data_IF_668807476337
#
_entry.id   IF_668807476337
#
_cell.length_a   1.000
_cell.length_b   1.000
_cell.length_c   1.000
_cell.angle_alpha   90.00
_cell.angle_beta   90.00
_cell.angle_gamma   90.00
#
_symmetry.space_group_name_H-M   'P 1'
#
loop_
_entity.id
_entity.type
_entity.pdbx_description
1 polymer ?
#
# COMPACT_ATOMS: atom_id res chain seq x y z
N UNK A 1 15.31 -11.19 15.80
CA UNK A 1 13.49 -10.40 16.15
C UNK A 1 13.08 -11.10 17.26
N UNK A 2 12.54 -10.46 18.01
CA UNK A 2 11.86 -11.10 19.43
C UNK A 2 10.13 -11.72 19.14
N UNK A 3 9.73 -11.76 17.92
CA UNK A 3 8.53 -12.14 17.40
C UNK A 3 8.99 -14.12 16.91
N UNK A 4 8.02 -14.92 17.24
CA UNK A 4 8.32 -16.42 16.85
C UNK A 4 7.09 -16.26 15.32
N UNK A 5 7.52 -17.32 14.29
CA UNK A 5 6.54 -17.33 13.20
C UNK A 5 5.01 -17.81 13.55
N UNK A 6 4.72 -18.32 14.82
CA UNK A 6 3.37 -18.99 15.36
C UNK A 6 2.97 -17.70 15.97
N UNK A 7 2.81 -16.59 16.31
CA UNK A 7 2.69 -15.74 17.15
C UNK A 7 1.89 -14.81 15.79
N UNK A 8 2.90 -14.75 14.81
CA UNK A 8 1.95 -14.14 13.49
C UNK A 8 1.18 -15.29 13.09
N UNK A 9 1.16 -16.23 12.84
CA UNK A 9 -0.07 -17.34 12.67
C UNK A 9 -1.21 -17.25 13.59
N UNK A 10 -1.23 -16.34 14.78
CA UNK A 10 -2.14 -16.81 15.96
C UNK A 10 -2.87 -15.57 15.38
N UNK A 11 -2.33 -14.02 15.15
CA UNK A 11 -2.43 -12.84 14.50
C UNK A 11 -3.48 -12.80 13.35
N UNK A 12 -2.86 -13.82 12.33
CA UNK A 12 -3.52 -13.72 11.20
C UNK A 12 -5.16 -14.66 11.04
N UNK A 13 -5.10 -15.37 11.91
CA UNK A 13 -6.06 -16.85 11.85
C UNK A 13 -7.50 -15.93 12.05
N UNK A 14 -7.45 -14.76 12.81
CA UNK A 14 -8.70 -14.38 13.00
C UNK A 14 -8.92 -12.91 11.73
N UNK A 15 -7.84 -13.21 10.53
CA UNK A 15 -8.90 -12.55 9.53
C UNK A 15 -8.41 -13.21 8.08
N UNK A 16 -8.70 -14.43 8.58
CA UNK A 16 -8.68 -15.73 7.48
C UNK A 16 -7.46 -15.66 6.45
N UNK A 17 -6.66 -14.80 7.02
CA UNK A 17 -5.10 -15.45 6.33
C UNK A 17 -3.93 -16.18 6.45
N UNK A 18 -3.54 -16.87 5.60
CA UNK A 18 -2.32 -17.65 5.85
C UNK A 18 -0.91 -17.57 5.32
N UNK A 19 0.02 -17.48 6.14
CA UNK A 19 1.73 -17.86 5.40
C UNK A 19 1.84 -18.44 4.64
N UNK A 20 1.94 -18.20 2.83
CA UNK A 20 2.56 -19.18 2.12
C UNK A 20 3.89 -19.38 2.28
N UNK A 21 4.47 -18.16 2.08
CA UNK A 21 6.10 -18.14 2.07
C UNK A 21 6.46 -16.92 2.99
N UNK A 22 7.94 -17.04 3.20
CA UNK A 22 8.50 -15.77 4.10
C UNK A 22 9.80 -15.24 3.64
N UNK A 23 10.11 -14.34 3.58
CA UNK A 23 11.10 -13.48 2.93
C UNK A 23 11.97 -12.99 4.09
N UNK A 24 13.00 -12.47 4.70
CA UNK A 24 13.48 -12.00 6.16
C UNK A 24 15.24 -11.86 5.71
N UNK A 25 15.53 -10.54 6.18
CA UNK A 25 16.64 -10.67 6.64
C UNK A 25 16.63 -9.87 7.99
N UNK A 26 17.57 -8.98 8.65
CA UNK A 26 18.24 -8.33 9.69
C UNK A 26 17.48 -7.58 10.22
N UNK A 27 16.39 -6.39 9.43
CA UNK A 27 15.82 -5.59 9.38
C UNK A 27 14.20 -5.42 9.22
N UNK A 28 14.33 -6.50 8.12
CA UNK A 28 12.66 -7.15 8.05
C UNK A 28 12.61 -8.28 7.91
N UNK A 29 11.13 -8.76 8.05
CA UNK A 29 10.25 -9.57 7.99
C UNK A 29 9.41 -9.97 6.82
N UNK A 30 9.20 -10.77 5.82
CA UNK A 30 8.10 -10.18 4.47
C UNK A 30 7.38 -11.98 4.63
N UNK A 31 6.19 -11.33 4.82
CA UNK A 31 5.31 -12.58 4.26
C UNK A 31 4.34 -12.68 3.40
N UNK A 32 4.37 -13.65 2.14
CA UNK A 32 3.60 -13.70 1.75
C UNK A 32 2.22 -14.33 1.83
N UNK A 33 0.77 -13.81 1.84
CA UNK A 33 -0.15 -14.48 2.37
C UNK A 33 -1.01 -15.16 1.33
N UNK A 34 -2.07 -15.35 1.19
CA UNK A 34 -3.13 -15.85 0.96
C UNK A 34 -3.82 -14.83 0.24
N UNK A 35 -3.66 -14.03 -0.88
CA UNK A 35 -3.79 -13.26 -1.62
C UNK A 35 -4.11 -11.84 -1.10
N UNK A 36 -2.73 -11.48 -0.21
CA UNK A 36 -2.14 -10.78 1.03
C UNK A 36 -0.41 -10.61 1.13
N UNK A 37 -0.21 -9.51 2.43
CA UNK A 37 0.80 -9.50 2.00
C UNK A 37 1.11 -9.04 3.95
N UNK A 38 2.17 -9.38 4.85
CA UNK A 38 2.09 -8.78 6.11
C UNK A 38 3.93 -8.22 5.90
N UNK A 39 4.27 -7.34 6.54
CA UNK A 39 5.97 -6.71 6.44
C UNK A 39 5.71 -6.35 8.51
N UNK A 40 6.83 -7.07 8.79
CA UNK A 40 6.99 -6.59 10.02
C UNK A 40 8.75 -6.47 10.31
N UNK A 41 8.74 -5.45 10.85
CA UNK A 41 10.16 -4.24 11.02
C UNK A 41 10.66 -3.93 12.93
N UNK A 42 11.81 -3.73 13.16
CA UNK A 42 11.81 -3.48 14.79
C UNK A 42 10.74 -2.37 15.16
N UNK A 43 9.79 -1.62 14.29
CA UNK A 43 9.08 -0.54 15.25
C UNK A 43 7.66 -0.22 13.99
N UNK A 44 7.79 -1.01 12.92
CA UNK A 44 6.40 -1.44 11.85
C UNK A 44 6.14 -2.45 11.71
N UNK A 45 4.82 -2.60 11.54
CA UNK A 45 4.43 -3.61 10.97
C UNK A 45 3.12 -2.96 9.78
N UNK A 46 2.67 -4.04 8.62
CA UNK A 46 1.94 -3.72 7.87
C UNK A 46 1.58 -4.92 7.39
N UNK A 47 -0.06 -4.77 7.60
CA UNK A 47 -0.74 -5.73 7.10
C UNK A 47 -1.76 -5.52 5.73
N UNK A 48 -1.23 -5.58 4.61
CA UNK A 48 -2.25 -5.43 3.22
C UNK A 48 -3.25 -6.65 3.00
N UNK A 49 -4.31 -6.60 2.85
CA UNK A 49 -5.56 -7.85 2.74
C UNK A 49 -6.63 -7.48 1.30
N UNK A 50 -6.83 -8.54 1.05
CA UNK A 50 -8.15 -8.03 -0.14
C UNK A 50 -9.32 -9.20 0.20
N UNK A 51 -10.23 -9.06 -1.16
CA UNK A 51 -11.20 -9.87 -0.59
C UNK A 51 -12.32 -9.79 0.44
N UNK A 52 -12.96 -10.55 1.04
CA UNK A 52 -13.71 -10.56 2.22
C UNK A 52 -13.26 -10.33 3.47
N UNK A 53 -11.77 -11.02 3.96
CA UNK A 53 -11.03 -10.51 5.17
C UNK A 53 -11.43 -9.38 5.79
N UNK A 54 -11.37 -9.33 7.33
CA UNK A 54 -11.77 -8.07 8.24
C UNK A 54 -10.20 -8.05 8.88
N UNK A 55 -9.20 -7.19 8.51
CA UNK A 55 -8.25 -6.92 8.80
C UNK A 55 -8.31 -6.26 9.92
N UNK A 56 -9.60 -4.95 10.15
CA UNK A 56 -9.39 -4.87 11.85
C UNK A 56 -9.34 -5.06 12.45
N UNK A 57 -10.04 -6.58 12.29
CA UNK A 57 -10.22 -7.57 13.63
C UNK A 57 -8.59 -8.38 14.44
N UNK A 58 -8.20 -8.04 13.77
CA UNK A 58 -6.27 -8.74 14.35
C UNK A 58 -6.17 -7.42 14.89
N UNK A 59 -6.17 -6.65 15.00
CA UNK A 59 -5.94 -5.21 15.93
C UNK A 59 -5.61 -5.37 17.38
N UNK A 60 -6.53 -6.14 17.86
CA UNK A 60 -6.50 -6.28 19.13
C UNK A 60 -5.61 -7.25 19.85
N UNK A 61 -5.25 -8.15 18.87
CA UNK A 61 -4.01 -9.31 18.95
C UNK A 61 -3.09 -8.76 18.90
N UNK A 62 -2.79 -8.40 17.83
CA UNK A 62 -1.57 -7.21 17.49
C UNK A 62 -1.40 -6.74 18.65
N UNK A 63 -2.30 -5.85 19.16
CA UNK A 63 -1.58 -4.72 20.03
C UNK A 63 -1.24 -5.60 21.81
N UNK A 64 -2.08 -6.52 22.13
CA UNK A 64 -1.54 -7.63 22.88
C UNK A 64 -0.59 -8.40 22.99
N UNK A 65 0.20 -8.71 21.47
CA UNK A 65 1.21 -9.23 21.60
C UNK A 65 2.29 -8.23 21.11
N UNK A 66 2.47 -7.15 20.91
CA UNK A 66 3.39 -5.59 20.96
C UNK A 66 3.65 -5.65 22.48
N UNK A 67 2.47 -5.80 23.44
CA UNK A 67 2.56 -5.41 24.87
C UNK A 67 3.29 -5.88 25.27
N UNK A 68 3.07 -7.30 25.07
CA UNK A 68 3.74 -8.32 25.74
C UNK A 68 5.35 -8.27 25.55
N UNK A 69 5.99 -8.05 24.43
CA UNK A 69 7.14 -7.72 24.06
C UNK A 69 7.96 -6.35 23.91
N UNK A 70 7.10 -5.44 25.31
CA UNK A 70 7.11 -3.75 25.28
C UNK A 70 7.13 -3.29 24.55
N UNK A 71 6.22 -3.19 23.40
CA UNK A 71 5.45 -1.88 22.88
C UNK A 71 4.59 -1.43 23.29
N UNK A 72 4.94 -0.98 24.51
CA UNK A 72 3.46 -0.15 24.95
C UNK A 72 2.83 1.01 24.53
N UNK A 73 3.37 1.22 23.33
CA UNK A 73 2.70 2.76 22.56
C UNK A 73 2.67 2.46 21.02
N UNK A 74 1.55 3.11 20.58
CA UNK A 74 1.33 3.23 19.14
C UNK A 74 1.68 4.98 18.76
N UNK A 75 3.21 5.12 18.23
CA UNK A 75 3.73 6.49 18.02
C UNK A 75 2.02 7.13 16.70
N UNK A 76 2.16 6.26 15.18
CA UNK A 76 1.02 6.20 14.24
C UNK A 76 0.31 5.13 13.98
N UNK A 77 -0.79 5.59 13.61
CA UNK A 77 -1.40 4.13 12.65
C UNK A 77 -1.94 5.01 11.50
N UNK A 78 -2.14 3.92 10.31
CA UNK A 78 -2.60 4.41 9.19
C UNK A 78 -2.91 3.27 8.53
N UNK A 79 -4.69 3.46 9.11
CA UNK A 79 -5.80 2.83 8.12
C UNK A 79 -6.69 2.94 6.53
N UNK A 80 -6.36 2.04 5.45
CA UNK A 80 -6.64 3.06 4.09
C UNK A 80 -6.66 1.85 3.45
N UNK A 81 -8.02 2.68 2.78
CA UNK A 81 -7.90 1.81 1.34
C UNK A 81 -8.82 2.80 0.53
N UNK A 82 -8.78 1.86 -0.86
CA UNK A 82 -9.81 2.29 -2.12
C UNK A 82 -10.93 2.02 -1.82
N UNK A 83 -12.35 2.96 -2.35
CA UNK A 83 -13.39 2.54 -2.75
C UNK A 83 -13.74 0.72 -3.15
N UNK A 84 -14.43 -0.08 -2.22
CA UNK A 84 -14.45 -1.17 -2.81
C UNK A 84 -15.62 -1.36 -4.23
N UNK A 85 -15.32 -2.17 -5.05
CA UNK A 85 -16.55 -1.82 -5.74
C UNK A 85 -17.54 -3.13 -5.32
N UNK A 86 -17.56 -3.67 -4.52
CA UNK A 86 -18.76 -4.66 -4.18
C UNK A 86 -18.92 -4.26 -2.52
N UNK A 87 -19.01 -2.95 -1.71
CA UNK A 87 -18.73 -3.09 -0.31
C UNK A 87 -20.04 -3.73 0.40
N UNK A 88 -21.18 -4.43 -0.58
CA UNK A 88 -21.81 -5.31 0.11
C UNK A 88 -21.72 -6.49 0.81
N UNK A 89 -20.60 -7.13 -0.14
CA UNK A 89 -19.77 -7.93 0.35
C UNK A 89 -18.81 -8.36 1.39
N UNK A 90 -18.99 -7.26 1.99
CA UNK A 90 -17.75 -7.02 3.09
C UNK A 90 -18.51 -7.27 4.76
N UNK A 91 -17.77 -7.61 5.14
CA UNK A 91 -18.09 -8.41 6.98
C UNK A 91 -17.67 -7.08 8.04
N UNK A 92 -18.98 -6.92 8.61
CA UNK A 92 -18.01 -6.18 9.93
C UNK A 92 -16.72 -6.22 10.65
N UNK A 93 -16.02 -5.14 10.65
CA UNK A 93 -16.46 -4.02 10.85
C UNK A 93 -16.48 -2.84 9.24
N UNK A 94 -16.09 -4.20 7.80
CA UNK A 94 -15.59 -3.15 6.72
C UNK A 94 -16.87 -3.40 5.93
N UNK A 95 -18.12 -3.04 6.56
CA UNK A 95 -18.92 -2.61 5.52
C UNK A 95 -19.10 -0.74 4.89
N UNK A 96 -18.85 -0.14 5.50
CA UNK A 96 -18.43 0.98 4.87
C UNK A 96 -17.89 1.51 5.85
N UNK A 97 -16.86 3.03 5.38
CA UNK A 97 -15.62 3.26 6.08
C UNK A 97 -16.61 4.17 7.30
N UNK A 98 -17.38 4.58 7.52
CA UNK A 98 -18.13 4.93 8.94
C UNK A 98 -18.07 4.07 9.97
N UNK A 99 -18.19 2.50 9.57
CA UNK A 99 -18.35 1.65 10.46
C UNK A 99 -16.95 1.27 11.19
N UNK A 100 -15.82 1.28 9.89
CA UNK A 100 -13.90 1.16 10.08
C UNK A 100 -14.16 2.44 11.25
N UNK A 101 -14.49 3.33 10.79
CA UNK A 101 -14.34 4.85 11.91
C UNK A 101 -14.54 4.62 13.11
N UNK A 102 -15.61 3.89 13.31
CA UNK A 102 -16.56 3.81 14.58
C UNK A 102 -16.11 2.73 15.16
N UNK A 103 -15.79 1.18 14.98
CA UNK A 103 -14.69 0.73 15.30
C UNK A 103 -13.30 1.05 15.61
N UNK A 104 -12.25 1.94 14.70
CA UNK A 104 -11.23 2.57 15.21
C UNK A 104 -11.32 3.48 16.28
N UNK A 105 -11.96 4.22 16.42
CA UNK A 105 -12.16 5.64 17.38
C UNK A 105 -12.37 4.34 18.72
N UNK A 106 -13.12 3.58 18.79
CA UNK A 106 -13.23 2.48 20.10
C UNK A 106 -11.59 2.41 20.98
N UNK A 107 -10.81 2.30 20.08
CA UNK A 107 -9.06 1.75 20.35
C UNK A 107 -8.06 2.91 20.43
N UNK A 108 -8.61 3.70 19.33
CA UNK A 108 -7.91 5.00 19.11
C UNK A 108 -8.57 6.39 19.59
N UNK A 109 -8.65 6.99 20.77
CA UNK A 109 -9.71 7.92 20.99
C UNK A 109 -8.86 9.11 20.29
N UNK A 110 -9.41 9.76 19.91
CA UNK A 110 -8.71 11.53 18.83
C UNK A 110 -8.00 10.62 17.37
N UNK A 111 -8.74 9.61 16.49
CA UNK A 111 -8.12 9.39 15.68
C UNK A 111 -8.78 10.72 14.04
N UNK A 112 -8.30 10.33 13.01
CA UNK A 112 -9.11 11.39 12.07
C UNK A 112 -9.39 10.37 10.88
N UNK A 113 -10.76 10.79 10.36
CA UNK A 113 -10.70 9.76 9.09
C UNK A 113 -10.86 11.33 8.09
N UNK A 114 -10.42 10.63 6.96
CA UNK A 114 -10.24 11.26 5.38
C UNK A 114 -11.22 10.35 4.30
N UNK A 115 -11.70 11.60 3.27
CA UNK A 115 -11.62 10.74 1.83
C UNK A 115 -11.38 11.64 0.95
N UNK A 116 -10.16 10.96 -0.04
CA UNK A 116 -9.90 12.09 -1.11
C UNK A 116 -10.34 11.03 -2.29
N UNK A 117 -10.47 12.24 -3.44
CA UNK A 117 -11.30 11.81 -4.36
C UNK A 117 -12.21 12.08 -4.64
N UNK A 118 -13.29 11.51 -5.68
CA UNK A 118 -14.65 11.82 -5.40
C UNK A 118 -15.58 10.37 -4.83
N UNK A 119 -16.53 11.10 -3.81
CA UNK A 119 -16.91 9.98 -2.99
C UNK A 119 -17.93 8.98 -3.47
N UNK A 120 -18.73 9.69 -4.94
CA UNK A 120 -19.66 9.05 -5.47
C UNK A 120 -19.10 8.61 -6.83
N UNK A 121 -17.56 8.31 -7.46
CA UNK A 121 -16.82 7.66 -7.88
C UNK A 121 -15.45 7.08 -7.68
N UNK A 122 -14.39 7.71 -7.84
CA UNK A 122 -13.74 6.82 -7.23
C UNK A 122 -12.56 7.79 -6.16
N UNK A 123 -12.34 7.00 -4.99
CA UNK A 123 -12.14 7.59 -3.97
C UNK A 123 -10.78 6.79 -3.06
N UNK A 124 -10.18 7.28 -1.93
CA UNK A 124 -9.48 6.82 -1.33
C UNK A 124 -9.60 7.27 0.14
N UNK A 125 -9.76 6.36 1.03
CA UNK A 125 -10.48 6.50 2.42
C UNK A 125 -9.09 6.02 3.30
N UNK A 126 -8.67 7.06 4.16
CA UNK A 126 -8.23 7.27 5.33
C UNK A 126 -8.25 7.38 6.92
N UNK A 127 -7.98 6.66 7.49
CA UNK A 127 -8.29 6.88 9.44
C UNK A 127 -6.96 6.41 9.83
N UNK A 128 -6.32 7.82 10.36
CA UNK A 128 -5.18 7.94 10.92
C UNK A 128 -5.20 8.37 12.34
N UNK A 129 -4.11 7.76 13.20
CA UNK A 129 -4.04 8.03 14.39
C UNK A 129 -2.27 8.79 15.11
N UNK A 130 -2.26 9.71 14.93
CA UNK A 130 -0.87 10.44 15.72
C UNK A 130 -0.62 10.92 16.85
N UNK A 131 0.20 9.86 18.13
CA UNK A 131 0.28 10.38 19.29
C UNK A 131 0.82 11.79 19.45
N UNK A 132 0.06 13.19 19.76
CA UNK A 132 0.80 14.07 19.86
C UNK A 132 1.97 14.59 21.54
N UNK A 133 1.39 13.88 22.07
CA UNK A 133 2.27 13.88 23.03
C UNK A 133 3.86 13.16 23.37
N UNK A 134 3.95 12.21 22.58
CA UNK A 134 5.44 11.98 22.19
C UNK A 134 6.06 12.63 21.77
N UNK A 135 5.85 13.21 20.38
CA UNK A 135 6.10 14.41 19.49
C UNK A 135 6.68 15.72 20.62
N UNK A 136 6.04 15.87 21.27
CA UNK A 136 6.31 17.18 22.50
C UNK A 136 6.97 16.84 23.78
N UNK A 137 7.77 15.53 23.89
CA UNK A 137 8.76 15.24 24.51
C UNK A 137 9.92 14.84 24.20
N UNK A 138 10.62 16.50 24.24
CA UNK A 138 11.89 16.47 23.77
C UNK A 138 12.19 17.00 24.87
N UNK A 139 12.77 16.11 26.13
CA UNK A 139 13.58 16.43 27.45
C UNK A 139 14.46 17.22 27.30
N UNK A 140 14.77 17.87 26.65
CA UNK A 140 15.65 19.27 25.98
C UNK A 140 15.13 19.86 25.02
N UNK A 141 14.81 21.50 25.16
CA UNK A 141 14.46 22.76 24.79
C UNK A 141 16.25 23.27 24.43
N UNK A 142 16.23 22.79 22.95
CA UNK A 142 17.42 23.15 22.10
C UNK A 142 16.35 23.95 21.59
N UNK A 143 16.59 24.83 21.11
CA UNK A 143 16.03 26.02 19.80
C UNK A 143 16.34 25.34 18.07
N UNK A 144 16.47 24.09 18.50
CA UNK A 144 16.40 23.52 16.80
C UNK A 144 15.27 22.88 16.14
N UNK A 145 14.77 23.69 15.45
CA UNK A 145 13.71 23.64 14.65
C UNK A 145 13.22 21.97 14.12
N UNK A 146 14.33 20.90 14.50
CA UNK A 146 13.63 19.54 13.79
C UNK A 146 14.14 18.33 14.62
N UNK A 147 12.69 17.91 15.29
CA UNK A 147 12.98 16.92 15.92
C UNK A 147 12.97 15.68 15.05
N UNK A 148 14.12 14.74 15.22
CA UNK A 148 14.94 14.30 14.26
C UNK A 148 13.61 13.11 14.06
N UNK A 149 13.22 12.76 13.05
CA UNK A 149 11.86 11.84 12.48
C UNK A 149 13.18 11.32 11.27
N UNK A 150 13.20 9.79 11.19
CA UNK A 150 13.88 8.72 10.26
C UNK A 150 13.13 9.03 9.47
N UNK A 151 13.40 9.34 8.13
CA UNK A 151 12.96 10.02 6.66
C UNK A 151 11.98 8.20 5.93
N UNK A 152 10.47 8.96 6.04
CA UNK A 152 9.80 7.93 5.79
C UNK A 152 9.14 8.27 4.67
N UNK A 153 8.30 7.43 3.95
CA UNK A 153 7.42 7.71 2.79
C UNK A 153 6.83 5.84 2.49
N UNK A 154 5.82 6.04 1.49
CA UNK A 154 4.81 5.33 1.39
C UNK A 154 4.47 5.57 -0.30
N UNK A 155 4.51 5.30 -1.01
CA UNK A 155 3.85 5.11 -3.00
C UNK A 155 2.89 4.16 -2.76
N UNK A 156 1.31 4.20 -3.05
CA UNK A 156 1.04 3.05 -4.06
C UNK A 156 0.25 3.50 -5.44
N UNK A 157 0.10 2.48 -6.31
CA UNK A 157 -0.30 2.70 -7.63
C UNK A 157 -1.59 1.29 -7.14
N UNK A 158 -2.80 2.16 -7.62
CA UNK A 158 -3.86 1.04 -7.60
C UNK A 158 -4.35 1.00 -8.87
N UNK A 159 -4.17 0.10 -9.69
CA UNK A 159 -4.85 0.08 -11.28
C UNK A 159 -6.08 -1.27 -11.52
N UNK A 160 -6.57 -0.34 -12.34
CA UNK A 160 -8.25 -0.92 -12.67
C UNK A 160 -8.37 -0.98 -14.33
N UNK A 161 -8.94 -2.02 -14.51
CA UNK A 161 -9.24 -1.76 -16.24
C UNK A 161 -7.87 -2.33 -17.06
N UNK A 162 -7.50 -3.51 -16.71
CA UNK A 162 -5.48 -3.74 -17.34
C UNK A 162 -5.38 -4.55 -18.55
N UNK A 163 -4.66 -4.46 -19.24
CA UNK A 163 -4.62 -5.01 -20.73
C UNK A 163 -4.78 -6.41 -20.28
N UNK A 164 -5.69 -6.71 -20.60
CA UNK A 164 -5.70 -8.63 -21.26
C UNK A 164 -4.97 -9.35 -21.28
N UNK A 165 -4.19 -9.23 -22.36
CA UNK A 165 -2.90 -9.68 -22.84
C UNK A 165 -1.78 -9.86 -21.80
N UNK A 166 -1.87 -8.93 -21.27
CA UNK A 166 -0.89 -7.79 -19.89
C UNK A 166 -1.39 -8.95 -18.99
N UNK A 167 -2.91 -9.19 -18.10
CA UNK A 167 -3.19 -9.98 -17.52
C UNK A 167 -3.17 -11.52 -17.22
N UNK A 168 -3.13 -12.17 -18.57
CA UNK A 168 -2.86 -13.28 -19.42
C UNK A 168 -2.04 -14.14 -18.19
N UNK A 169 -0.64 -13.17 -18.30
CA UNK A 169 0.34 -14.06 -17.61
C UNK A 169 0.00 -14.86 -16.56
N UNK A 170 -0.94 -14.08 -15.47
CA UNK A 170 -1.03 -14.40 -14.35
C UNK A 170 -2.16 -15.75 -14.31
N UNK A 171 -2.09 -16.48 -15.13
CA UNK A 171 -3.18 -17.45 -15.13
C UNK A 171 -2.01 -18.88 -15.27
N UNK A 172 -2.12 -19.71 -13.96
CA UNK A 172 -1.28 -20.53 -13.57
C UNK A 172 -0.94 -21.66 -14.91
N UNK A 173 -1.97 -22.03 -15.91
CA UNK A 173 -1.70 -22.81 -17.04
C UNK A 173 -0.37 -22.00 -17.66
N UNK A 174 0.04 -21.10 -17.62
CA UNK A 174 1.23 -20.36 -18.41
C UNK A 174 2.17 -20.70 -17.82
N UNK A 175 2.44 -20.74 -16.85
CA UNK A 175 3.58 -20.99 -16.23
C UNK A 175 3.57 -21.66 -15.09
N UNK A 176 5.14 -23.04 -15.11
CA UNK A 176 5.42 -23.87 -14.14
C UNK A 176 5.25 -23.81 -12.60
N UNK A 177 5.71 -21.91 -12.60
CA UNK A 177 6.22 -21.24 -11.11
C UNK A 177 5.58 -19.39 -11.23
N UNK A 178 5.53 -19.25 -10.13
CA UNK A 178 5.85 -17.96 -9.69
C UNK A 178 6.56 -16.97 -10.64
N UNK A 179 8.21 -17.87 -10.56
CA UNK A 179 9.16 -17.02 -10.95
C UNK A 179 9.12 -16.38 -12.74
N UNK A 180 8.24 -17.15 -13.08
CA UNK A 180 8.11 -17.19 -14.77
C UNK A 180 7.27 -16.89 -14.94
N UNK A 181 6.39 -16.14 -14.44
CA UNK A 181 5.50 -14.82 -14.56
C UNK A 181 6.11 -13.50 -14.13
N UNK A 182 6.89 -13.60 -12.76
CA UNK A 182 7.66 -12.12 -12.62
C UNK A 182 8.53 -11.73 -14.04
N UNK A 183 9.51 -12.76 -14.36
CA UNK A 183 10.22 -12.19 -15.01
C UNK A 183 9.51 -11.87 -16.51
N UNK A 184 8.55 -12.02 -16.79
CA UNK A 184 7.85 -12.40 -18.04
C UNK A 184 7.18 -10.98 -18.04
N UNK A 185 6.12 -10.54 -16.54
CA UNK A 185 5.70 -9.75 -16.77
C UNK A 185 6.73 -7.94 -16.95
N UNK A 186 8.00 -8.21 -16.18
CA UNK A 186 8.86 -7.16 -16.17
C UNK A 186 8.78 -7.03 -14.68
N UNK A 187 8.29 -7.52 -13.90
CA UNK A 187 8.05 -7.32 -12.36
C UNK A 187 9.82 -6.72 -11.73
N UNK A 188 10.35 -7.74 -12.13
CA UNK A 188 11.61 -8.36 -11.64
C UNK A 188 12.54 -6.76 -11.85
N UNK A 189 12.24 -5.96 -13.11
CA UNK A 189 12.73 -5.03 -13.53
C UNK A 189 12.11 -3.18 -12.80
N UNK A 190 11.28 -3.56 -12.07
CA UNK A 190 10.72 -2.40 -11.44
C UNK A 190 11.25 -1.85 -10.78
N UNK A 191 11.94 -2.74 -9.57
CA UNK A 191 12.93 -1.95 -8.95
C UNK A 191 14.13 -3.34 -8.62
N UNK A 192 15.10 -3.17 -9.36
CA UNK A 192 15.89 -4.12 -9.39
C UNK A 192 16.76 -4.83 -8.22
N UNK A 193 16.78 -4.21 -7.27
CA UNK A 193 17.32 -4.41 -6.10
C UNK A 193 16.61 -5.19 -4.93
N UNK A 194 15.31 -5.50 -5.49
CA UNK A 194 14.69 -6.30 -4.55
C UNK A 194 14.90 -7.89 -4.19
N UNK A 195 15.06 -8.56 -3.54
CA UNK A 195 14.80 -10.14 -3.56
C UNK A 195 13.29 -10.30 -3.36
N UNK A 196 13.02 -11.01 -4.51
CA UNK A 196 11.17 -11.27 -4.24
C UNK A 196 10.98 -12.56 -4.16
N UNK A 197 10.11 -12.60 -3.34
CA UNK A 197 9.61 -13.94 -2.88
C UNK A 197 8.09 -13.72 -3.56
N UNK A 198 7.43 -14.45 -4.71
CA UNK A 198 6.68 -14.46 -5.61
C UNK A 198 5.54 -15.70 -5.63
N UNK A 199 4.64 -16.04 -5.23
CA UNK A 199 3.01 -17.02 -5.67
C UNK A 199 2.28 -16.41 -6.73
N UNK A 200 2.41 -17.90 -7.47
CA UNK A 200 1.15 -17.72 -8.39
C UNK A 200 -0.40 -18.64 -7.78
N UNK A 201 -1.02 -18.09 -7.92
CA UNK A 201 -2.37 -18.86 -7.54
C UNK A 201 -3.22 -19.98 -8.46
N UNK A 202 -4.34 -20.77 -7.84
CA UNK A 202 -5.06 -21.44 -8.81
C UNK A 202 -6.19 -20.86 -9.03
N UNK A 203 -7.01 -20.84 -10.51
CA UNK A 203 -6.34 -21.32 -11.55
C UNK A 203 -5.73 -20.17 -11.55
N UNK A 204 -5.86 -18.92 -11.19
CA UNK A 204 -4.53 -17.22 -11.77
C UNK A 204 -5.42 -16.68 -10.22
N UNK A 205 -4.14 -15.24 -10.42
CA UNK A 205 -3.52 -14.59 -9.53
C UNK A 205 -2.24 -14.45 -9.13
N UNK A 206 -2.00 -13.72 -8.73
CA UNK A 206 -0.12 -13.33 -8.03
C UNK A 206 0.12 -12.20 -7.32
N UNK A 207 0.61 -12.82 -6.15
CA UNK A 207 1.19 -12.17 -5.41
C UNK A 207 2.70 -12.16 -4.87
N UNK A 208 3.46 -11.06 -4.70
CA UNK A 208 4.93 -10.68 -4.04
C UNK A 208 5.12 -9.68 -2.88
N UNK A 209 6.38 -10.14 -2.57
CA UNK A 209 7.20 -8.62 -1.68
C UNK A 209 8.57 -9.16 -1.98
N UNK A 210 9.05 -8.21 -2.17
CA UNK A 210 10.02 -7.75 -2.36
C UNK A 210 10.95 -7.09 -1.09
N UNK A 211 11.88 -7.47 -1.01
CA UNK A 211 12.71 -6.63 0.54
C UNK A 211 14.53 -6.72 -0.45
N UNK A 212 15.15 -5.46 0.63
CA UNK A 212 16.46 -5.56 0.55
C UNK A 212 16.93 -4.87 1.45
N UNK A 213 18.60 -5.21 1.67
CA UNK A 213 19.16 -4.85 2.40
C UNK A 213 18.99 -3.51 4.12
N UNK A 214 18.39 -2.45 2.95
CA UNK A 214 18.06 -1.45 3.75
C UNK A 214 16.61 -1.31 4.24
N UNK A 215 16.08 -2.41 4.47
CA UNK A 215 14.55 -2.54 4.96
C UNK A 215 13.63 -2.18 4.49
N UNK A 216 13.71 -1.52 3.03
CA UNK A 216 12.74 -1.14 2.18
C UNK A 216 12.02 -2.27 1.66
N UNK A 217 11.22 -2.47 1.37
CA UNK A 217 10.02 -3.94 0.66
C UNK A 217 9.24 -3.29 -0.74
N UNK A 218 8.53 -3.87 -1.65
CA UNK A 218 7.57 -3.44 -2.35
C UNK A 218 6.98 -5.31 -2.21
N UNK A 219 4.99 -4.54 -2.19
CA UNK A 219 4.71 -5.91 -2.61
C UNK A 219 3.64 -5.45 -3.98
N UNK A 220 3.14 -6.09 -4.46
CA UNK A 220 2.16 -6.35 -6.33
C UNK A 220 1.56 -7.82 -5.75
N UNK A 221 -0.32 -7.37 -5.53
CA UNK A 221 -0.93 -8.10 -6.34
C UNK A 221 -2.10 -7.90 -6.88
N UNK A 222 -2.32 -9.38 -7.50
CA UNK A 222 -2.62 -9.04 -9.56
C UNK A 222 -4.44 -9.91 -8.95
N UNK A 223 -5.52 -9.40 -9.82
CA UNK A 223 -6.50 -10.21 -9.84
C UNK A 223 -6.44 -9.82 -11.19
N UNK A 224 -5.96 -11.49 -12.16
CA UNK A 224 -6.29 -10.88 -13.64
C UNK A 224 -7.46 -11.09 -14.25
N UNK A 225 -8.55 -11.71 -13.63
CA UNK A 225 -10.01 -11.57 -14.19
C UNK A 225 -10.51 -10.51 -15.31
N UNK A 226 -10.95 -10.51 -16.34
CA UNK A 226 -10.97 -9.02 -16.86
C UNK A 226 -12.58 -8.80 -16.43
N UNK A 227 -13.48 -8.59 -15.98
CA UNK A 227 -14.62 -8.53 -15.29
C UNK A 227 -14.39 -7.03 -14.03
N UNK A 228 -13.16 -7.83 -13.67
CA UNK A 228 -12.68 -7.22 -12.41
C UNK A 228 -11.69 -6.94 -12.02
N UNK A 229 -10.38 -7.09 -13.04
CA UNK A 229 -8.95 -6.70 -12.78
C UNK A 229 -8.56 -5.51 -12.17
N UNK A 230 -7.71 -6.07 -11.31
CA UNK A 230 -6.95 -5.64 -10.19
C UNK A 230 -5.87 -5.07 -10.25
N UNK A 231 -4.73 -4.37 -10.16
CA UNK A 231 -3.39 -4.53 -9.65
C UNK A 231 -3.48 -3.43 -8.70
N UNK A 232 -2.21 -3.78 -7.69
CA UNK A 232 -1.96 -3.00 -6.38
C UNK A 232 -0.37 -2.93 -6.17
N UNK A 233 0.43 -2.01 -6.41
CA UNK A 233 2.00 -2.29 -6.20
C UNK A 233 1.68 -1.09 -4.74
N UNK A 234 2.88 -1.20 -4.13
CA UNK A 234 3.22 -0.70 -3.09
C UNK A 234 4.74 -0.44 -2.74
N UNK A 235 5.33 0.33 -2.57
CA UNK A 235 6.27 0.19 -1.89
C UNK A 235 7.17 1.32 -0.56
N UNK A 236 7.90 1.34 -0.05
CA UNK A 236 8.28 2.31 0.75
C UNK A 236 9.97 2.82 0.39
N UNK A 237 10.62 2.25 -0.83
CA UNK A 237 11.48 2.70 -0.78
C UNK A 237 11.97 4.42 -1.81
N UNK A 238 13.45 4.51 -1.50
CA UNK A 238 13.34 5.89 -0.87
C UNK A 238 13.98 6.37 -2.21
N UNK A 239 13.05 7.56 -3.50
CA UNK A 239 13.38 7.41 -4.61
C UNK A 239 13.23 9.58 -5.17
N UNK A 240 14.34 9.43 -5.22
CA UNK A 240 14.48 11.07 -5.91
C UNK A 240 13.26 11.51 -6.78
N UNK A 241 12.87 10.54 -7.66
CA UNK A 241 11.71 10.82 -8.90
C UNK A 241 11.25 9.47 -8.68
N UNK A 242 9.89 9.21 -8.11
CA UNK A 242 8.42 8.84 -8.38
C UNK A 242 7.98 8.80 -9.34
N UNK A 243 8.20 9.77 -10.30
CA UNK A 243 7.23 9.75 -11.41
C UNK A 243 7.86 8.69 -12.22
N UNK A 244 9.26 8.11 -12.44
CA UNK A 244 9.96 7.45 -13.14
C UNK A 244 9.19 5.86 -12.98
N UNK A 245 9.35 5.99 -11.62
CA UNK A 245 8.71 4.65 -10.68
C UNK A 245 7.03 4.27 -11.34
N UNK A 246 6.59 5.58 -11.22
CA UNK A 246 4.97 5.43 -11.22
C UNK A 246 4.51 4.79 -13.21
N UNK A 247 5.84 5.34 -14.17
CA UNK A 247 6.20 5.34 -15.27
C UNK A 247 6.14 3.95 -15.84
N UNK A 248 6.92 3.36 -14.85
CA UNK A 248 7.55 1.76 -14.81
C UNK A 248 6.73 0.60 -14.43
N UNK A 249 5.75 1.42 -13.53
CA UNK A 249 4.67 0.43 -13.10
C UNK A 249 3.64 0.31 -13.77
N UNK A 250 2.81 1.70 -14.32
CA UNK A 250 1.68 1.12 -15.46
C UNK A 250 1.86 1.10 -16.94
N UNK A 251 3.44 1.20 -17.27
CA UNK A 251 3.95 0.60 -18.85
C UNK A 251 4.36 -1.20 -18.32
N UNK A 252 4.36 -1.84 -16.70
CA UNK A 252 4.40 -3.03 -16.77
C UNK A 252 3.31 -3.51 -16.77
N UNK A 253 2.35 -3.17 -16.66
CA UNK A 253 0.35 -3.18 -16.13
C UNK A 253 -0.27 -2.77 -17.37
N UNK A 254 -0.33 -1.52 -17.54
CA UNK A 254 -1.18 -1.25 -18.84
C UNK A 254 -2.43 -0.82 -18.11
N UNK A 255 -2.59 -0.08 -16.92
CA UNK A 255 -3.85 0.26 -16.96
C UNK A 255 -4.82 0.84 -17.82
N UNK A 256 -6.16 0.99 -17.18
CA UNK A 256 -7.54 2.06 -18.25
C UNK A 256 -7.46 3.10 -17.21
N UNK A 257 -7.26 2.92 -16.25
CA UNK A 257 -7.25 4.00 -14.81
C UNK A 257 -6.65 3.64 -14.03
N UNK A 258 -6.20 4.62 -13.06
CA UNK A 258 -5.02 4.12 -11.86
C UNK A 258 -5.23 5.32 -10.64
N UNK A 259 -4.69 5.33 -9.50
CA UNK A 259 -4.97 6.29 -8.40
C UNK A 259 -3.75 5.55 -7.61
N UNK A 260 -2.65 6.93 -7.14
CA UNK A 260 -1.81 7.08 -6.79
C UNK A 260 -1.91 7.70 -5.55
N UNK A 261 -1.64 6.98 -4.47
CA UNK A 261 -1.04 7.52 -2.94
C UNK A 261 0.54 7.78 -2.41
N UNK A 262 0.66 9.17 -2.28
CA UNK A 262 2.11 9.78 -1.72
C UNK A 262 2.01 9.42 -0.09
N UNK A 263 2.47 8.92 0.55
CA UNK A 263 2.73 9.60 2.09
C UNK A 263 4.50 9.69 2.24
N UNK A 264 4.67 11.00 2.86
CA UNK A 264 5.80 11.42 3.02
C UNK A 264 6.24 12.30 4.15
N UNK A 265 7.21 12.16 5.16
CA UNK A 265 7.25 13.09 6.30
C UNK A 265 8.17 14.10 5.76
N UNK A 266 8.50 15.06 6.22
CA UNK A 266 9.02 16.09 5.74
C UNK A 266 10.78 15.45 5.35
N UNK A 267 11.38 14.88 6.09
CA UNK A 267 12.52 13.98 5.50
C UNK A 267 12.83 13.24 5.00
N UNK A 268 11.84 12.97 4.23
CA UNK A 268 11.83 12.13 3.17
C UNK A 268 12.35 12.62 1.49
N UNK A 269 12.67 12.05 0.65
CA UNK A 269 13.20 12.27 -0.88
C UNK A 269 11.80 12.86 -1.06
N UNK A 270 10.93 12.17 -0.79
CA UNK A 270 9.53 11.63 -1.90
C UNK A 270 9.03 13.43 -1.37
N UNK A 271 8.81 13.97 -0.13
CA UNK A 271 8.78 15.41 0.40
C UNK A 271 8.20 16.30 -0.99
N UNK A 272 9.43 16.73 -2.12
CA UNK A 272 9.68 17.08 -2.41
C UNK A 272 9.03 16.97 -4.16
N UNK A 273 9.39 15.29 -4.23
CA UNK A 273 8.98 15.01 -5.21
C UNK A 273 6.76 14.78 -5.62
N UNK A 274 6.36 14.84 -4.32
CA UNK A 274 5.30 15.63 -4.61
C UNK A 274 4.36 16.75 -5.11
N UNK A 275 5.53 18.15 -4.59
CA UNK A 275 5.70 19.26 -5.28
C UNK A 275 6.02 19.44 -6.65
N UNK A 276 6.43 18.66 -7.27
CA UNK A 276 6.90 18.04 -8.87
C UNK A 276 5.95 17.63 -9.66
N UNK A 277 4.87 16.47 -9.06
CA UNK A 277 3.60 16.17 -8.78
C UNK A 277 2.84 16.90 -9.33
N UNK A 278 2.34 18.21 -8.78
CA UNK A 278 2.02 18.94 -8.70
C UNK A 278 1.52 19.76 -9.76
N UNK A 279 3.13 19.72 -10.48
CA UNK A 279 3.06 20.91 -11.72
C UNK A 279 2.98 20.13 -12.66
N UNK A 280 1.64 20.38 -13.58
CA UNK A 280 1.07 19.78 -14.37
C UNK A 280 1.97 19.43 -15.65
N UNK A 281 2.42 18.34 -15.53
CA UNK A 281 3.11 17.48 -16.92
C UNK A 281 2.18 18.04 -18.17
N UNK A 282 2.45 18.94 -19.12
CA UNK A 282 2.32 20.05 -20.15
C UNK A 282 2.17 18.96 -21.14
N UNK A 283 1.00 18.37 -21.69
CA UNK A 283 0.93 18.41 -23.71
C UNK A 283 1.65 17.12 -23.93
N UNK A 284 2.08 16.03 -23.25
CA UNK A 284 2.98 14.51 -23.67
C UNK A 284 2.58 13.66 -23.74
N UNK A 285 1.49 13.09 -22.47
CA UNK A 285 0.92 12.39 -21.70
C UNK A 285 -0.04 12.03 -22.50
N UNK A 286 -0.22 10.46 -22.49
CA UNK A 286 -2.02 9.74 -22.91
C UNK A 286 -2.53 9.98 -21.47
N UNK A 287 -2.19 10.03 -20.45
CA UNK A 287 -2.64 10.25 -19.16
C UNK A 287 -3.22 11.34 -19.14
N UNK A 288 -4.53 11.54 -18.36
CA UNK A 288 -5.15 12.40 -18.25
C UNK A 288 -5.23 11.99 -16.74
N UNK A 289 -4.82 13.26 -15.48
CA UNK A 289 -4.94 13.64 -14.56
C UNK A 289 -6.53 14.07 -14.09
N UNK A 290 -7.51 13.33 -13.23
CA UNK A 290 -8.58 13.70 -13.32
C UNK A 290 -9.44 14.27 -12.31
N UNK A 291 -8.33 14.17 -10.98
CA UNK A 291 -8.31 14.32 -9.78
C UNK A 291 -7.36 14.59 -9.04
N UNK A 292 -6.61 15.79 -8.23
CA UNK A 292 -5.60 15.73 -7.19
C UNK A 292 -5.85 16.71 -6.04
N UNK A 293 -5.97 16.21 -4.67
CA UNK A 293 -5.91 16.03 -3.59
C UNK A 293 -4.62 16.22 -2.89
N UNK A 294 -4.12 17.15 -2.42
CA UNK A 294 -2.95 17.00 -1.20
C UNK A 294 -3.52 17.78 0.21
N UNK A 295 -2.81 17.20 1.10
CA UNK A 295 -3.35 16.87 2.46
C UNK A 295 -1.74 16.92 3.22
N UNK A 296 -1.93 18.18 4.05
CA UNK A 296 -0.84 18.14 5.44
C UNK A 296 -1.38 17.40 6.31
N UNK A 297 -1.19 16.36 6.83
CA UNK A 297 -1.17 15.97 8.37
C UNK A 297 0.03 16.29 9.28
N UNK A 298 0.27 16.36 10.86
CA UNK A 298 1.26 16.69 11.80
C UNK A 298 2.24 16.50 11.45
N UNK A 299 2.42 15.09 10.87
CA UNK A 299 3.99 14.68 10.24
C UNK A 299 4.18 14.06 9.09
N UNK A 300 2.95 14.18 7.92
CA UNK A 300 3.33 13.16 7.02
C UNK A 300 2.28 14.86 6.01
N UNK A 301 2.79 14.25 4.63
CA UNK A 301 1.87 14.82 3.92
C UNK A 301 1.32 13.79 2.61
N UNK A 302 0.07 13.90 2.24
CA UNK A 302 -0.43 12.58 1.55
C UNK A 302 -0.48 13.75 0.37
N UNK A 303 -0.27 12.97 -0.68
CA UNK A 303 -0.64 13.58 -2.32
C UNK A 303 -1.64 11.95 -2.86
N UNK A 304 -3.07 12.45 -3.11
CA UNK A 304 -3.76 11.58 -3.87
C UNK A 304 -3.57 12.23 -4.80
N UNK A 305 -3.54 11.49 -6.42
CA UNK A 305 -4.06 11.60 -7.72
C UNK A 305 -4.64 10.28 -8.30
N UNK A 306 -5.71 10.94 -9.22
CA UNK A 306 -6.22 10.27 -9.83
C UNK A 306 -6.05 10.40 -11.47
N UNK A 307 -5.53 9.09 -12.43
CA UNK A 307 -5.64 9.23 -13.67
C UNK A 307 -6.75 8.27 -14.55
N UNK A 308 -6.74 8.52 -15.73
CA UNK A 308 -7.40 7.80 -16.87
C UNK A 308 -6.62 7.94 -18.15
N UNK A 309 -6.98 7.42 -18.75
CA UNK A 309 -6.67 7.10 -20.65
C UNK A 309 -7.21 8.17 -21.35
N UNK A 310 -6.81 9.30 -22.12
CA UNK A 310 -7.39 10.44 -22.99
C UNK A 310 -7.93 9.43 -23.46
N UNK A 311 -9.50 9.62 -23.81
CA UNK A 311 -9.99 8.85 -25.35
C UNK A 311 -9.40 9.60 -26.15
N UNK A 312 -9.03 8.85 -26.98
CA UNK A 312 -8.22 9.40 -28.69
C UNK A 312 -9.70 10.20 -29.01
N UNK A 313 -10.28 11.31 -29.09
CA UNK A 313 -11.32 11.62 -29.74
C UNK A 313 -10.89 11.03 -31.33
N UNK A 314 -12.12 10.20 -31.45
CA UNK A 314 -12.23 9.57 -32.91
C UNK A 314 -12.08 10.95 -33.94
N UNK A 315 -11.11 11.13 -34.76
CA UNK A 315 -11.21 11.86 -35.71
C UNK A 315 -12.43 10.63 -36.67
N UNK A 316 -13.79 11.30 -36.77
CA UNK A 316 -15.05 11.11 -37.64
C UNK A 316 -14.43 11.83 -38.82
N UNK A 317 -13.69 11.06 -39.75
CA UNK A 317 -13.56 11.45 -41.40
C UNK A 317 -13.92 10.61 -41.97
#
# INVERSE_FOLDING_TARGET
MLFFRSDWENVLSNVNCQIISTSKNDIIDAFVLSESSMFVSKRRWILKTCGTTTPLKCLGQLLKLAEANGYNVVADLFYSRKNFTRPEAQITPHQGFTEEVTYLDSIFPNGRSYCLGSMNLECWYLYTFSRSDIKISPQLISDDKNVDSDPDQTIEILMQDLDPETMSIFYKNKFNDANGATVKSGIDTILPTMHIDDFLFDPCGYSMNGINDKGEYMTIHITPENQFSYVSFETNVALSNYRKLINQVINTFKPGKFIVTIFANKCSLAYETMKELEVEYSQGSHWKRTDMQCCNFPSYNLLFAQYSHSEKTGDNL
#
